data_IF_438912152622
#
_entry.id   IF_438912152622
#
_cell.length_a   1.000
_cell.length_b   1.000
_cell.length_c   1.000
_cell.angle_alpha   90.00
_cell.angle_beta   90.00
_cell.angle_gamma   90.00
#
_symmetry.space_group_name_H-M   'P 1'
#
loop_
_entity.id
_entity.type
_entity.pdbx_description
1 polymer ?
#
# COMPACT_ATOMS: atom_id res chain seq x y z
N UNK A 1 -8.52 10.10 4.99
CA UNK A 1 -7.86 10.99 3.55
C UNK A 1 -8.12 10.27 3.04
N UNK A 2 -8.01 10.25 1.50
CA UNK A 2 -7.90 9.61 0.31
C UNK A 2 -6.35 9.76 -0.50
N UNK A 3 -5.69 7.95 0.27
CA UNK A 3 -4.35 8.44 -0.82
C UNK A 3 -4.02 8.18 -2.42
N UNK A 4 -5.04 7.26 -2.90
CA UNK A 4 -5.92 6.73 -4.51
C UNK A 4 -6.87 6.81 -4.66
N UNK A 5 -6.92 7.75 -5.92
CA UNK A 5 -8.40 8.27 -6.20
C UNK A 5 -8.90 7.31 -7.12
N UNK A 6 -7.62 6.51 -7.67
CA UNK A 6 -8.59 5.69 -8.64
C UNK A 6 -8.97 4.14 -8.35
N UNK A 7 -8.71 3.79 -7.06
CA UNK A 7 -9.23 2.41 -6.39
C UNK A 7 -9.62 3.15 -5.11
N UNK A 8 -10.11 4.22 -4.81
CA UNK A 8 -10.46 4.58 -3.43
C UNK A 8 -9.77 4.34 -2.09
N UNK A 9 -8.47 4.61 -2.42
CA UNK A 9 -7.72 3.97 -1.38
C UNK A 9 -7.20 4.85 -0.10
N UNK A 10 -7.59 4.79 1.15
CA UNK A 10 -7.06 6.09 2.00
C UNK A 10 -5.81 5.57 2.76
N UNK A 11 -5.26 6.72 3.84
CA UNK A 11 -4.45 6.31 4.01
C UNK A 11 -4.50 5.53 5.57
N UNK A 12 -5.92 5.34 5.87
CA UNK A 12 -6.14 4.54 6.82
C UNK A 12 -5.46 2.67 6.78
N UNK A 13 -5.62 2.49 5.20
CA UNK A 13 -5.82 1.21 4.53
C UNK A 13 -4.50 1.35 4.27
N UNK A 14 -3.96 2.21 3.86
CA UNK A 14 -2.31 1.89 3.36
C UNK A 14 -1.86 1.74 4.76
N UNK A 15 -1.72 2.66 5.96
CA UNK A 15 -0.83 2.38 7.13
C UNK A 15 -1.29 0.94 7.80
N UNK A 16 -2.66 0.13 7.89
CA UNK A 16 -3.28 -1.01 7.90
C UNK A 16 -1.98 -2.23 7.32
N UNK A 17 -2.34 -1.75 5.79
CA UNK A 17 -1.15 -2.99 4.76
C UNK A 17 0.21 -2.61 5.40
N UNK A 18 0.48 -1.74 5.89
CA UNK A 18 1.93 -1.22 6.21
C UNK A 18 2.38 -1.98 7.34
N UNK A 19 1.54 -1.85 8.41
CA UNK A 19 1.46 -2.86 9.86
C UNK A 19 1.15 -4.29 9.71
N UNK A 20 0.54 -4.03 8.48
CA UNK A 20 0.51 -6.22 7.81
C UNK A 20 1.85 -6.40 7.27
N UNK A 21 2.88 -5.73 7.23
CA UNK A 21 4.46 -5.85 6.61
C UNK A 21 4.28 -5.16 5.18
N UNK A 22 3.31 -4.38 4.44
CA UNK A 22 3.88 -3.76 3.23
C UNK A 22 4.29 -2.75 3.19
N UNK A 23 5.90 -2.54 3.44
CA UNK A 23 6.85 -1.57 4.16
C UNK A 23 6.94 -1.18 2.56
N UNK A 24 6.66 -1.48 1.09
CA UNK A 24 7.05 -1.15 -0.06
C UNK A 24 6.19 -0.77 -0.75
N UNK A 25 5.78 0.21 -1.49
CA UNK A 25 4.60 1.18 -2.49
C UNK A 25 4.39 -0.36 -2.89
N UNK A 26 5.28 -1.02 -3.50
CA UNK A 26 5.06 -2.24 -4.37
C UNK A 26 4.35 -3.58 -3.89
N UNK A 27 4.68 -3.50 -2.38
CA UNK A 27 3.78 -4.23 -1.72
C UNK A 27 2.20 -3.93 -1.48
N UNK A 28 2.18 -2.72 -1.00
CA UNK A 28 0.95 -1.87 -1.39
C UNK A 28 0.25 -2.20 -2.35
N UNK A 29 0.41 -1.85 -3.40
CA UNK A 29 0.09 -2.12 -4.73
C UNK A 29 -0.45 -3.63 -4.87
N UNK A 30 0.62 -4.87 -4.44
CA UNK A 30 -0.42 -5.96 -4.25
C UNK A 30 -1.28 -6.26 -3.61
N UNK A 31 -1.23 -5.55 -2.08
CA UNK A 31 -2.33 -5.76 -1.03
C UNK A 31 -3.51 -4.81 -1.46
N UNK A 32 -3.62 -3.79 -2.00
CA UNK A 32 -4.66 -2.52 -2.12
C UNK A 32 -5.00 -2.38 -3.61
N UNK A 33 -4.28 -2.77 -4.63
CA UNK A 33 -3.84 -2.05 -6.04
C UNK A 33 -3.35 -0.57 -6.16
N UNK A 34 -3.57 -0.19 -4.89
CA UNK A 34 -2.82 1.58 -5.63
C UNK A 34 -1.50 1.73 -5.75
N UNK A 35 -1.54 2.42 -7.22
CA UNK A 35 -0.14 2.97 -7.86
C UNK A 35 -0.30 1.65 -9.18
N UNK A 36 -0.73 0.83 -9.40
CA UNK A 36 -0.97 0.10 -10.58
C UNK A 36 -1.68 0.77 -11.74
N UNK A 37 -2.43 2.10 -11.53
CA UNK A 37 -3.24 2.37 -12.46
C UNK A 37 -2.16 3.86 -13.04
N UNK A 38 -2.74 4.87 -12.68
CA UNK A 38 -1.89 6.33 -13.00
C UNK A 38 -0.58 6.73 -12.09
N UNK A 39 -0.75 6.10 -11.48
CA UNK A 39 0.70 5.93 -10.69
C UNK A 39 0.72 7.28 -9.30
N UNK A 40 -0.13 8.10 -9.84
CA UNK A 40 0.07 9.27 -8.88
C UNK A 40 0.16 9.60 -7.45
N UNK A 41 -0.51 8.24 -6.69
CA UNK A 41 -0.30 7.79 -5.39
C UNK A 41 1.15 7.34 -4.97
N UNK A 42 1.71 6.85 -5.64
CA UNK A 42 2.94 6.15 -5.38
C UNK A 42 3.96 6.88 -4.67
N UNK A 43 4.01 8.16 -4.99
CA UNK A 43 4.76 9.32 -4.30
C UNK A 43 4.57 9.76 -2.69
N UNK A 44 3.33 9.55 -2.64
CA UNK A 44 2.50 9.55 -1.21
C UNK A 44 2.37 8.46 -0.32
N UNK A 45 2.24 7.51 -1.50
CA UNK A 45 2.49 6.10 -0.27
C UNK A 45 3.99 6.09 0.09
N UNK A 46 4.84 5.89 -0.82
CA UNK A 46 6.20 6.56 -0.48
C UNK A 46 6.58 7.00 1.06
N UNK A 47 5.71 8.58 1.12
CA UNK A 47 6.40 9.63 1.97
C UNK A 47 5.66 8.59 3.30
N UNK A 48 4.29 7.95 3.45
CA UNK A 48 3.58 7.58 4.32
C UNK A 48 4.59 6.44 5.15
N UNK A 49 5.09 5.67 4.29
CA UNK A 49 5.77 4.22 4.59
C UNK A 49 6.92 5.06 5.00
N UNK A 50 7.52 6.24 4.97
CA UNK A 50 8.93 6.55 5.41
C UNK A 50 10.03 6.65 4.82
N UNK A 51 10.83 7.46 4.65
CA UNK A 51 12.36 7.22 3.71
C UNK A 51 13.08 6.46 4.52
N UNK A 52 13.32 5.21 4.13
CA UNK A 52 14.77 4.66 3.86
C UNK A 52 15.35 3.27 4.73
N UNK A 53 13.92 1.87 5.12
CA UNK A 53 14.35 1.07 5.54
C UNK A 53 13.57 -0.11 5.10
N UNK A 54 13.20 -0.53 3.63
CA UNK A 54 13.42 -1.58 3.52
C UNK A 54 14.17 -2.61 3.00
N UNK A 55 14.74 -3.36 3.83
CA UNK A 55 16.15 -4.07 3.06
C UNK A 55 15.61 -4.90 2.00
N UNK A 56 16.36 -4.85 1.02
CA UNK A 56 16.50 -5.77 -0.07
C UNK A 56 15.81 -6.71 -0.10
N UNK A 57 14.95 -7.28 -0.71
CA UNK A 57 14.50 -8.75 -1.41
C UNK A 57 14.24 -9.65 -0.15
N UNK A 58 12.87 -10.00 0.32
CA UNK A 58 12.47 -11.04 0.38
C UNK A 58 10.95 -11.17 -0.30
N UNK A 59 10.48 -11.82 -0.94
CA UNK A 59 9.19 -11.98 -1.41
C UNK A 59 8.64 -12.57 -0.68
N UNK A 60 7.37 -12.71 0.43
CA UNK A 60 6.69 -13.39 1.01
C UNK A 60 5.04 -12.04 0.34
N UNK A 61 4.28 -12.34 -0.20
CA UNK A 61 2.65 -11.96 -0.38
C UNK A 61 1.97 -12.39 0.67
N UNK A 62 1.62 -11.77 1.92
CA UNK A 62 0.90 -11.89 2.49
C UNK A 62 -0.62 -11.81 1.56
N UNK A 63 -1.44 -12.97 1.12
CA UNK A 63 -2.63 -12.54 0.93
C UNK A 63 -3.15 -12.15 1.85
N UNK A 64 -3.72 -10.59 1.41
CA UNK A 64 -4.72 -9.75 2.46
C UNK A 64 -6.40 -10.48 1.79
N UNK A 65 -6.70 -11.26 2.92
CA UNK A 65 -8.17 -11.62 2.56
C UNK A 65 -9.14 -10.12 2.96
N UNK A 66 -9.69 -10.01 1.89
CA UNK A 66 -10.90 -8.68 1.91
C UNK A 66 -11.85 -8.73 3.40
N UNK A 67 -11.84 -8.26 4.59
CA UNK A 67 -13.16 -7.33 5.20
C UNK A 67 -13.53 -7.33 4.22
N UNK A 68 -14.88 -7.72 3.79
CA UNK A 68 -16.31 -7.00 3.60
C UNK A 68 -16.64 -5.56 4.20
N UNK A 69 -16.80 -4.85 3.30
CA UNK A 69 -17.47 -3.46 3.68
C UNK A 69 -18.72 -3.77 2.73
N UNK A 70 -20.00 -4.18 3.72
CA UNK A 70 -21.50 -3.73 2.72
C UNK A 70 -22.30 -4.77 2.33
#
# INVERSE_FOLDING_TARGET
MFVCNCFGITEEQVKKHADDGACTPRQIASACKAGTDCGSCVRRIQALLGRGACPTRELVAPEAELPEAA
#
